data_IF_355106494266
#
_entry.id   IF_355106494266
#
_cell.length_a   1.000
_cell.length_b   1.000
_cell.length_c   1.000
_cell.angle_alpha   90.00
_cell.angle_beta   90.00
_cell.angle_gamma   90.00
#
_symmetry.space_group_name_H-M   'P 1'
#
loop_
_entity.id
_entity.type
_entity.pdbx_description
1 polymer ?
#
# COMPACT_ATOMS: atom_id res chain seq x y z
N UNK A 1 19.00 4.25 0.85
CA UNK A 1 19.70 2.94 1.78
C UNK A 1 20.68 2.62 1.43
N UNK A 2 22.03 2.60 1.63
CA UNK A 2 23.08 1.52 0.72
C UNK A 2 22.36 0.02 0.65
N UNK A 3 22.60 -0.58 -0.23
CA UNK A 3 22.47 -1.66 -0.28
C UNK A 3 23.33 -2.75 0.57
N UNK A 4 22.41 -3.54 1.59
CA UNK A 4 23.44 -4.38 2.55
C UNK A 4 23.84 -5.05 1.80
N UNK A 5 25.45 -5.16 1.81
CA UNK A 5 26.92 -6.15 1.53
C UNK A 5 27.02 -7.35 1.87
N UNK A 6 26.58 -7.46 3.12
CA UNK A 6 27.15 -8.74 3.43
C UNK A 6 26.05 -9.34 4.12
N UNK A 7 25.14 -10.27 3.55
CA UNK A 7 24.06 -11.14 3.91
C UNK A 7 24.64 -12.89 4.08
N UNK A 8 24.93 -13.18 5.12
CA UNK A 8 25.42 -14.45 5.45
C UNK A 8 24.95 -15.11 4.05
N UNK A 9 25.82 -16.54 3.81
CA UNK A 9 25.12 -17.12 2.74
C UNK A 9 24.09 -18.41 2.51
N UNK A 10 24.43 -18.60 4.10
CA UNK A 10 23.60 -19.74 4.60
C UNK A 10 22.40 -19.47 5.10
N UNK A 11 21.88 -18.07 5.06
CA UNK A 11 20.40 -17.97 5.74
C UNK A 11 19.63 -18.07 4.48
N UNK A 12 18.22 -19.23 4.90
CA UNK A 12 17.17 -19.65 4.24
C UNK A 12 16.13 -18.85 4.18
N UNK A 13 15.51 -17.84 2.87
CA UNK A 13 14.66 -17.22 2.91
C UNK A 13 13.52 -18.10 2.69
N UNK A 14 13.32 -19.17 2.12
CA UNK A 14 12.32 -20.09 1.77
C UNK A 14 11.21 -20.17 3.11
N UNK A 15 10.07 -19.85 2.24
CA UNK A 15 8.33 -19.78 2.64
C UNK A 15 8.21 -19.36 3.77
N UNK A 16 9.31 -17.94 4.31
CA UNK A 16 8.86 -17.22 5.38
C UNK A 16 7.33 -16.24 5.14
N UNK A 17 7.47 -15.76 4.25
CA UNK A 17 6.43 -14.57 3.37
C UNK A 17 5.14 -14.95 3.46
N UNK A 18 4.75 -16.34 2.55
CA UNK A 18 3.75 -16.08 2.08
C UNK A 18 2.62 -16.48 2.74
N UNK A 19 2.62 -17.82 3.41
CA UNK A 19 1.29 -18.37 4.09
C UNK A 19 1.61 -17.74 5.90
N UNK A 20 2.72 -17.56 6.60
CA UNK A 20 3.47 -17.19 7.81
C UNK A 20 2.50 -15.79 8.07
N UNK A 21 2.60 -15.20 6.92
CA UNK A 21 2.11 -13.60 6.65
C UNK A 21 0.65 -13.57 6.60
N UNK A 22 -0.12 -13.96 5.45
CA UNK A 22 -1.34 -14.48 6.21
C UNK A 22 -1.79 -14.52 7.12
N UNK A 23 -1.58 -16.13 7.67
CA UNK A 23 -1.80 -16.52 9.35
C UNK A 23 -1.61 -15.06 9.83
N UNK A 24 -0.86 -14.70 10.53
CA UNK A 24 -0.47 -13.49 11.45
C UNK A 24 -1.60 -12.59 11.35
N UNK A 25 -1.78 -11.95 9.73
CA UNK A 25 -2.82 -10.64 9.43
C UNK A 25 -4.21 -11.67 9.92
N UNK A 26 -4.38 -12.84 9.88
CA UNK A 26 -5.88 -12.85 10.46
C UNK A 26 -5.85 -13.19 11.71
N UNK A 27 -5.04 -13.70 12.13
CA UNK A 27 -4.87 -14.44 13.85
C UNK A 27 -4.57 -12.95 14.59
N UNK A 28 -3.97 -12.54 14.33
CA UNK A 28 -3.19 -11.21 15.30
C UNK A 28 -3.94 -10.28 14.71
N UNK A 29 -4.03 -9.63 13.69
CA UNK A 29 -4.46 -7.99 13.72
C UNK A 29 -5.72 -7.66 14.56
N UNK A 30 -7.11 -9.01 14.55
CA UNK A 30 -7.98 -8.48 15.14
C UNK A 30 -7.62 -8.54 17.02
N UNK A 31 -6.45 -9.57 17.13
CA UNK A 31 -6.37 -9.54 18.81
C UNK A 31 -5.18 -8.47 19.42
N UNK A 32 -4.74 -7.89 18.47
CA UNK A 32 -4.24 -6.54 19.32
C UNK A 32 -5.52 -5.53 19.81
N UNK A 33 -6.54 -5.85 19.68
CA UNK A 33 -7.81 -4.83 19.96
C UNK A 33 -8.39 -5.55 21.32
N UNK A 34 -8.29 -6.47 21.55
CA UNK A 34 -9.07 -7.39 22.73
C UNK A 34 -8.66 -6.75 23.63
N UNK A 35 -9.38 -6.23 24.46
CA UNK A 35 -9.20 -5.83 25.85
C UNK A 35 -9.01 -7.09 27.05
N UNK A 36 -7.89 -7.74 27.00
CA UNK A 36 -7.06 -9.02 27.97
C UNK A 36 -6.40 -7.95 28.80
N UNK A 37 -7.22 -7.84 30.17
CA UNK A 37 -5.99 -7.49 31.18
C UNK A 37 -4.91 -8.70 31.42
N UNK A 38 -5.06 -9.35 31.66
CA UNK A 38 -3.53 -10.21 31.96
C UNK A 38 -2.47 -10.27 30.44
N UNK A 39 -3.02 -10.01 29.11
CA UNK A 39 -2.18 -10.16 27.95
C UNK A 39 -1.64 -7.84 28.44
N UNK A 40 -3.03 -7.26 29.12
CA UNK A 40 -1.81 -6.19 28.95
C UNK A 40 -1.06 -5.89 29.83
N UNK A 41 -1.12 -6.84 31.22
CA UNK A 41 -0.22 -6.42 32.42
C UNK A 41 1.09 -7.11 32.03
N UNK A 42 1.16 -8.03 31.01
CA UNK A 42 2.28 -9.09 30.53
C UNK A 42 2.87 -8.18 29.18
N UNK A 43 2.37 -7.38 28.52
CA UNK A 43 3.18 -6.63 27.46
C UNK A 43 3.83 -5.73 28.56
N UNK A 44 2.86 -4.90 29.00
CA UNK A 44 3.49 -3.77 30.22
C UNK A 44 5.07 -4.07 31.06
N UNK A 45 4.28 -5.13 31.73
CA UNK A 45 6.10 -6.19 32.13
C UNK A 45 7.64 -6.02 31.34
N UNK A 46 6.33 -6.66 29.68
CA UNK A 46 7.78 -7.31 29.09
C UNK A 46 8.31 -5.97 28.28
N UNK A 47 7.25 -4.71 28.02
CA UNK A 47 8.20 -3.26 27.75
C UNK A 47 8.94 -2.89 28.56
N UNK A 48 8.32 -2.82 30.18
CA UNK A 48 9.38 -1.91 31.12
C UNK A 48 10.70 -3.10 31.23
N UNK A 49 11.01 -4.10 30.83
CA UNK A 49 12.29 -5.07 30.75
C UNK A 49 13.09 -4.73 29.99
N UNK A 50 12.11 -4.68 28.68
CA UNK A 50 13.10 -4.44 27.57
C UNK A 50 13.23 -3.00 27.38
N UNK A 51 13.12 -1.89 28.12
CA UNK A 51 12.97 -0.55 28.21
C UNK A 51 12.47 0.19 26.67
N UNK A 52 11.60 -1.16 26.18
CA UNK A 52 11.01 0.22 25.13
C UNK A 52 10.37 1.47 25.26
N UNK A 53 11.10 2.12 25.36
CA UNK A 53 10.14 3.86 25.89
C UNK A 53 10.15 4.38 24.42
N UNK A 54 10.47 4.10 23.17
CA UNK A 54 9.76 5.06 22.09
C UNK A 54 8.74 3.93 21.49
N UNK A 55 7.33 4.81 21.41
CA UNK A 55 6.14 4.66 21.18
C UNK A 55 5.36 3.55 21.90
N UNK A 56 5.58 3.56 22.94
CA UNK A 56 5.11 2.90 24.23
C UNK A 56 3.28 1.87 23.77
N UNK A 57 2.99 3.20 23.53
CA UNK A 57 1.02 2.24 22.99
C UNK A 57 1.28 1.40 21.43
N UNK A 58 2.54 1.81 21.21
CA UNK A 58 2.73 0.90 19.47
C UNK A 58 3.45 -0.51 19.95
N UNK A 59 4.41 -0.53 20.89
CA UNK A 59 5.24 -1.49 21.77
C UNK A 59 3.70 -2.47 22.22
N UNK A 60 2.79 -2.19 22.76
CA UNK A 60 2.37 -2.79 23.54
C UNK A 60 0.78 -3.58 22.57
N UNK A 61 0.70 -2.60 21.30
CA UNK A 61 0.13 -3.43 20.41
C UNK A 61 0.42 -4.52 19.79
N UNK A 62 1.46 -4.46 19.15
CA UNK A 62 2.54 -5.31 18.69
C UNK A 62 3.09 -6.30 19.63
N UNK A 63 2.95 -6.18 20.62
CA UNK A 63 3.18 -7.45 21.90
C UNK A 63 1.74 -7.94 22.21
N UNK A 64 0.74 -7.53 21.92
CA UNK A 64 -0.58 -8.15 21.75
C UNK A 64 -0.44 -9.35 21.01
N UNK A 65 -0.09 -8.66 19.74
CA UNK A 65 -0.12 -9.49 18.65
C UNK A 65 0.43 -10.61 18.24
N UNK A 66 1.83 -10.25 18.84
CA UNK A 66 2.97 -11.29 18.64
C UNK A 66 2.60 -12.07 19.61
N UNK A 67 2.19 -11.92 20.89
CA UNK A 67 1.64 -12.98 21.55
C UNK A 67 0.47 -14.21 21.63
N UNK A 68 -0.58 -13.44 20.76
CA UNK A 68 -1.65 -14.18 20.24
C UNK A 68 -0.57 -14.97 19.03
N UNK A 69 0.18 -14.85 17.98
CA UNK A 69 0.67 -15.21 16.70
C UNK A 69 1.27 -16.58 17.51
N UNK A 70 1.98 -16.59 18.73
CA UNK A 70 2.89 -17.60 19.40
C UNK A 70 1.67 -18.33 19.73
N UNK A 71 0.02 -17.64 20.36
CA UNK A 71 -0.71 -19.07 21.19
C UNK A 71 -1.03 -19.93 19.74
N UNK A 72 -1.67 -19.02 18.33
CA UNK A 72 -1.91 -19.58 16.75
C UNK A 72 -0.77 -21.00 16.81
N UNK A 73 0.40 -20.15 16.47
CA UNK A 73 1.99 -21.27 16.03
C UNK A 73 2.11 -22.75 17.33
N UNK A 74 1.52 -22.04 18.11
CA UNK A 74 1.32 -23.86 19.24
C UNK A 74 0.42 -24.46 19.09
N UNK A 75 -0.86 -24.67 18.51
CA UNK A 75 -1.58 -25.90 17.66
C UNK A 75 -1.54 -25.58 16.44
N UNK A 76 -0.59 -25.28 15.69
CA UNK A 76 -0.34 -25.63 14.17
C UNK A 76 0.82 -26.83 14.12
N UNK A 77 0.92 -27.39 12.78
CA UNK A 77 1.48 -28.60 12.58
C UNK A 77 3.35 -28.35 12.31
N UNK A 78 3.86 -29.37 12.74
CA UNK A 78 5.19 -29.04 12.89
C UNK A 78 6.00 -28.56 12.28
N UNK A 79 5.98 -28.95 10.81
CA UNK A 79 6.48 -28.60 9.13
C UNK A 79 6.19 -26.49 8.98
N UNK A 80 4.60 -26.57 9.45
CA UNK A 80 4.04 -24.76 9.63
C UNK A 80 4.91 -24.45 10.87
N UNK A 81 4.79 -24.88 11.97
CA UNK A 81 5.90 -24.33 13.17
C UNK A 81 6.78 -23.60 12.57
N UNK A 82 7.35 -23.83 12.22
CA UNK A 82 8.93 -23.83 11.51
C UNK A 82 9.07 -22.32 11.20
N UNK A 83 8.65 -22.74 9.68
CA UNK A 83 8.20 -21.28 9.29
C UNK A 83 7.82 -20.02 9.58
N UNK A 84 6.75 -20.15 10.51
CA UNK A 84 5.80 -19.33 10.96
C UNK A 84 6.69 -18.66 12.35
N UNK A 85 7.48 -19.89 12.96
CA UNK A 85 8.34 -19.36 14.08
C UNK A 85 9.26 -18.32 13.29
N UNK A 86 10.20 -18.34 12.00
CA UNK A 86 10.91 -17.51 11.46
C UNK A 86 10.00 -16.08 11.27
N UNK A 87 8.85 -16.50 10.71
CA UNK A 87 8.22 -15.00 10.47
C UNK A 87 7.79 -14.22 12.00
N UNK A 88 7.86 -15.10 13.21
CA UNK A 88 7.80 -14.24 14.09
C UNK A 88 8.80 -14.02 14.92
N UNK A 89 10.06 -14.17 14.67
CA UNK A 89 11.31 -13.94 15.01
C UNK A 89 11.61 -12.10 14.15
N UNK A 90 11.73 -12.37 12.91
CA UNK A 90 11.27 -11.45 11.92
C UNK A 90 10.27 -10.00 12.63
N UNK A 91 9.22 -10.45 12.84
CA UNK A 91 7.85 -9.70 13.70
C UNK A 91 8.90 -8.91 14.98
N UNK A 92 9.33 -9.52 16.01
CA UNK A 92 10.24 -9.65 17.15
C UNK A 92 10.99 -8.47 16.93
N UNK A 93 11.94 -9.05 16.00
CA UNK A 93 12.95 -8.11 15.50
C UNK A 93 12.53 -6.37 15.26
N UNK A 94 11.78 -6.59 14.20
CA UNK A 94 11.05 -5.37 13.93
C UNK A 94 10.27 -4.26 15.03
N UNK A 95 9.99 -4.75 16.20
CA UNK A 95 9.21 -4.37 16.89
C UNK A 95 10.44 -3.69 18.35
N UNK A 96 11.39 -4.54 18.52
CA UNK A 96 12.69 -4.22 18.67
C UNK A 96 13.56 -3.01 18.16
N UNK A 97 13.54 -3.56 17.07
CA UNK A 97 14.07 -1.68 16.36
C UNK A 97 13.43 -0.62 16.20
N UNK A 98 11.96 -1.01 16.24
CA UNK A 98 11.69 0.69 15.70
C UNK A 98 10.96 1.07 17.41
N UNK A 99 10.88 0.12 18.52
CA UNK A 99 11.12 0.69 19.47
C UNK A 99 11.55 1.24 20.15
N UNK A 100 12.84 1.11 19.77
CA UNK A 100 14.33 1.45 20.11
C UNK A 100 14.76 0.86 21.37
N UNK A 101 14.32 -0.67 21.46
CA UNK A 101 15.01 -1.50 22.88
C UNK A 101 16.18 -1.31 22.70
N UNK A 102 16.66 -1.59 24.06
CA UNK A 102 18.40 -1.66 24.67
C UNK A 102 18.84 -3.39 23.69
N UNK A 103 17.62 -4.07 24.13
CA UNK A 103 17.89 -5.67 23.82
C UNK A 103 17.52 -5.95 21.72
N UNK A 104 18.68 -5.76 21.24
CA UNK A 104 18.56 -5.99 19.56
C UNK A 104 18.54 -7.42 19.40
N UNK A 105 19.10 -8.20 20.07
CA UNK A 105 18.93 -9.49 19.91
C UNK A 105 17.42 -10.35 19.95
N UNK A 106 16.70 -10.89 19.17
CA UNK A 106 15.35 -10.97 18.97
C UNK A 106 15.32 -12.43 20.26
N UNK A 107 16.70 -13.38 20.36
CA UNK A 107 16.68 -14.26 20.17
C UNK A 107 16.16 -13.87 22.01
N UNK A 108 17.88 -13.49 22.68
CA UNK A 108 17.58 -12.80 23.91
C UNK A 108 16.33 -12.44 24.46
N UNK A 109 15.93 -11.26 24.00
CA UNK A 109 14.49 -10.87 23.59
C UNK A 109 13.17 -12.01 24.14
N UNK A 110 13.13 -12.68 23.23
CA UNK A 110 11.63 -13.64 23.30
C UNK A 110 12.28 -14.63 24.30
N UNK A 111 13.54 -14.97 24.69
CA UNK A 111 13.74 -16.10 26.03
C UNK A 111 13.33 -15.12 27.28
N UNK A 112 13.73 -13.65 27.41
CA UNK A 112 13.23 -12.49 28.88
C UNK A 112 12.10 -12.50 28.38
N UNK A 113 10.91 -12.37 27.64
CA UNK A 113 9.75 -12.54 27.32
C UNK A 113 9.12 -13.88 28.49
N UNK A 114 9.56 -14.85 27.72
CA UNK A 114 9.01 -15.93 28.63
C UNK A 114 9.03 -16.17 29.99
N UNK A 115 10.45 -15.73 30.40
CA UNK A 115 11.06 -15.42 31.43
C UNK A 115 9.82 -15.00 32.70
N UNK A 116 9.85 -13.76 31.99
CA UNK A 116 9.11 -12.69 32.82
C UNK A 116 7.36 -13.11 32.80
N UNK A 117 6.75 -13.61 32.22
CA UNK A 117 5.27 -14.44 32.34
C UNK A 117 5.23 -15.61 32.28
N UNK A 118 6.04 -16.52 33.16
CA UNK A 118 6.36 -17.40 33.28
C UNK A 118 5.61 -17.77 34.64
N UNK A 119 5.55 -17.08 35.45
CA UNK A 119 5.15 -17.06 36.88
C UNK A 119 3.71 -15.88 37.02
N UNK A 120 3.17 -15.87 38.23
CA UNK A 120 2.43 -14.75 38.30
C UNK A 120 0.57 -14.90 37.62
N UNK A 121 0.35 -14.02 37.87
CA UNK A 121 -1.15 -14.19 37.49
C UNK A 121 -1.31 -12.98 35.87
N UNK A 122 -0.90 -13.59 34.60
CA UNK A 122 -0.19 -12.98 33.74
C UNK A 122 -0.56 -14.07 32.30
N UNK A 123 -0.68 -13.31 31.13
CA UNK A 123 -0.62 -13.73 30.39
C UNK A 123 0.87 -15.13 29.96
N UNK A 124 0.57 -16.35 29.80
CA UNK A 124 1.91 -16.97 29.47
C UNK A 124 2.37 -16.64 28.14
N UNK A 125 3.77 -16.33 28.01
CA UNK A 125 4.16 -16.13 26.71
C UNK A 125 4.44 -17.77 26.11
N UNK A 126 3.72 -18.38 25.12
CA UNK A 126 4.11 -19.88 24.16
C UNK A 126 5.89 -19.81 24.50
N UNK A 127 6.49 -20.88 24.77
CA UNK A 127 7.89 -21.06 24.23
C UNK A 127 7.99 -22.38 22.71
N UNK A 128 6.82 -21.89 22.06
CA UNK A 128 6.84 -22.92 20.68
C UNK A 128 8.04 -22.77 19.57
N UNK A 129 8.68 -21.27 19.86
CA UNK A 129 9.82 -21.02 18.89
C UNK A 129 10.98 -21.00 19.17
N UNK A 130 10.95 -21.61 20.70
CA UNK A 130 12.64 -21.36 21.06
C UNK A 130 13.62 -22.12 20.21
N UNK A 131 13.44 -23.33 19.78
CA UNK A 131 14.32 -23.93 19.34
C UNK A 131 14.34 -23.59 17.85
N UNK A 132 13.73 -23.14 17.28
CA UNK A 132 13.88 -22.63 15.76
C UNK A 132 14.30 -21.47 15.13
N UNK A 133 14.38 -20.26 16.85
CA UNK A 133 15.09 -19.05 16.38
C UNK A 133 17.07 -19.31 16.27
N UNK A 134 16.69 -18.45 14.80
CA UNK A 134 17.97 -18.33 14.36
C UNK A 134 18.35 -16.26 14.60
N UNK A 135 19.24 -15.91 14.54
CA UNK A 135 19.70 -14.61 15.47
C UNK A 135 19.30 -13.75 13.47
N UNK A 136 18.73 -12.87 13.55
CA UNK A 136 18.87 -12.07 12.16
C UNK A 136 18.90 -10.75 12.24
N UNK A 137 20.47 -10.63 11.42
CA UNK A 137 21.09 -9.67 11.64
C UNK A 137 20.63 -8.25 11.10
N UNK A 138 21.40 -7.04 10.92
CA UNK A 138 20.73 -5.89 10.63
C UNK A 138 20.57 -6.09 8.79
N UNK A 139 21.10 -7.06 8.34
CA UNK A 139 21.45 -6.98 6.34
C UNK A 139 20.14 -8.08 6.40
N UNK A 140 19.87 -9.29 7.15
CA UNK A 140 18.85 -9.81 6.75
C UNK A 140 17.66 -9.35 7.07
N UNK A 141 17.67 -8.81 8.41
CA UNK A 141 16.25 -7.95 8.51
C UNK A 141 15.87 -7.09 7.50
N UNK A 142 17.04 -6.53 7.06
CA UNK A 142 16.71 -5.64 5.99
C UNK A 142 15.98 -6.02 4.85
N UNK A 143 16.64 -7.10 4.15
CA UNK A 143 16.56 -8.15 2.74
C UNK A 143 14.83 -8.52 3.40
N UNK A 144 14.35 -9.11 4.57
CA UNK A 144 13.30 -9.37 4.97
C UNK A 144 12.19 -8.71 5.11
N UNK A 145 12.38 -7.06 5.68
CA UNK A 145 11.97 -6.11 5.64
C UNK A 145 11.05 -5.74 4.22
N UNK A 146 12.15 -6.05 3.03
CA UNK A 146 12.00 -5.49 1.41
C UNK A 146 11.15 -6.22 0.71
N UNK A 147 11.01 -8.37 1.27
CA UNK A 147 10.53 -8.90 0.73
C UNK A 147 8.89 -8.76 1.14
N UNK A 148 9.07 -8.70 2.41
CA UNK A 148 7.49 -8.65 3.71
C UNK A 148 6.78 -7.39 2.70
N UNK A 149 7.64 -5.98 2.09
CA UNK A 149 6.73 -5.04 1.37
C UNK A 149 6.22 -5.52 -0.02
N UNK A 150 7.26 -6.01 -0.31
CA UNK A 150 6.69 -6.91 -1.94
C UNK A 150 5.59 -7.80 -1.97
N UNK A 151 5.17 -8.88 -0.86
CA UNK A 151 4.50 -9.53 -0.64
C UNK A 151 2.81 -8.94 0.32
N UNK A 152 3.07 -7.43 0.80
CA UNK A 152 2.14 -6.54 1.13
C UNK A 152 1.33 -6.04 -0.21
N UNK A 153 2.89 -5.38 -0.68
CA UNK A 153 1.89 -5.09 -2.61
C UNK A 153 1.31 -6.21 -3.30
N UNK A 154 1.69 -7.35 -3.34
CA UNK A 154 1.44 -8.33 -4.25
C UNK A 154 0.05 -8.67 -3.79
N UNK A 155 -0.31 -9.08 -2.30
CA UNK A 155 -1.90 -9.33 -1.72
C UNK A 155 -2.85 -7.97 -2.25
N UNK A 156 -2.36 -6.84 -2.10
CA UNK A 156 -3.02 -5.84 -2.60
C UNK A 156 -3.41 -5.43 -3.71
N UNK A 157 -2.98 -5.99 -4.60
CA UNK A 157 -3.11 -6.44 -6.17
C UNK A 157 -4.13 -7.15 -6.64
N UNK A 158 -4.17 -8.02 -5.74
CA UNK A 158 -5.26 -9.37 -6.22
C UNK A 158 -4.16 -10.49 -6.37
N UNK A 159 -3.15 -10.42 -5.61
CA UNK A 159 -1.89 -11.69 -5.86
C UNK A 159 -1.80 -12.00 -7.49
N UNK A 160 -2.03 -10.88 -8.06
CA UNK A 160 -0.71 -10.53 -8.98
C UNK A 160 0.40 -9.26 -8.96
N UNK A 161 1.12 -9.57 -10.01
CA UNK A 161 2.07 -8.45 -9.56
C UNK A 161 2.31 -7.72 -11.15
N UNK A 162 1.32 -6.94 -11.63
CA UNK A 162 1.16 -6.58 -12.75
C UNK A 162 2.14 -5.29 -13.12
N UNK A 163 3.37 -5.31 -14.63
CA UNK A 163 3.98 -4.20 -14.68
C UNK A 163 3.98 -3.04 -14.56
N UNK A 164 4.72 -1.92 -13.88
CA UNK A 164 4.92 -1.07 -13.61
C UNK A 164 3.85 -0.73 -12.71
N UNK A 165 3.32 -1.73 -11.62
CA UNK A 165 3.07 -1.42 -10.21
C UNK A 165 4.12 -1.81 -8.98
N UNK A 166 3.98 -1.00 -7.59
CA UNK A 166 4.43 -0.55 -6.92
C UNK A 166 5.20 -2.33 -6.42
N UNK A 167 4.43 -3.61 -6.74
CA UNK A 167 4.79 -4.94 -6.81
C UNK A 167 6.30 -5.09 -7.92
N UNK A 168 5.45 -5.05 -8.57
CA UNK A 168 7.08 -5.06 -10.18
C UNK A 168 8.18 -4.37 -9.75
N UNK A 169 7.72 -2.94 -9.10
CA UNK A 169 8.78 -2.01 -8.53
C UNK A 169 9.85 -2.58 -7.63
N UNK A 170 8.69 -2.92 -6.51
CA UNK A 170 10.01 -3.87 -5.72
C UNK A 170 10.42 -5.01 -5.92
N UNK A 171 9.73 -6.19 -6.59
CA UNK A 171 10.59 -6.78 -7.24
C UNK A 171 11.69 -6.57 -7.80
N UNK A 172 11.74 -5.84 -9.06
CA UNK A 172 12.63 -5.27 -9.56
C UNK A 172 14.31 -4.64 -8.52
N UNK A 173 13.40 -4.32 -7.44
CA UNK A 173 14.34 -3.65 -6.28
C UNK A 173 15.34 -4.75 -5.67
N UNK A 174 14.91 -5.68 -5.40
CA UNK A 174 15.09 -7.22 -4.87
C UNK A 174 15.88 -7.69 -5.64
N UNK A 175 15.22 -8.04 -7.02
CA UNK A 175 16.01 -8.53 -7.85
C UNK A 175 17.62 -8.23 -8.03
N UNK A 176 17.94 -6.66 -7.94
CA UNK A 176 19.22 -6.56 -8.28
C UNK A 176 20.22 -6.94 -6.88
N UNK A 177 19.13 -6.46 -5.63
CA UNK A 177 20.01 -7.00 -4.44
C UNK A 177 20.51 -8.49 -4.47
N UNK A 178 19.82 -9.46 -5.31
CA UNK A 178 20.03 -10.53 -5.12
C UNK A 178 21.00 -10.73 -6.06
N UNK A 179 21.27 -10.50 -6.70
CA UNK A 179 22.45 -10.17 -7.67
C UNK A 179 23.81 -9.91 -6.58
N UNK A 180 23.78 -8.94 -5.80
CA UNK A 180 24.58 -8.56 -5.21
C UNK A 180 25.54 -8.72 -3.85
N UNK A 181 24.19 -9.37 -3.36
CA UNK A 181 24.14 -10.23 -2.01
C UNK A 181 24.70 -11.90 -1.72
N UNK A 182 24.91 -12.35 -2.96
CA UNK A 182 25.62 -13.91 -3.22
C UNK A 182 25.07 -15.02 -2.68
N UNK A 183 23.41 -14.64 -1.96
CA UNK A 183 23.07 -15.42 -1.18
C UNK A 183 21.66 -16.39 -2.06
N UNK A 184 22.03 -17.89 -2.74
CA UNK A 184 21.46 -18.51 -3.22
C UNK A 184 19.72 -18.37 -2.86
N UNK A 185 19.65 -19.05 -1.75
CA UNK A 185 18.21 -19.27 -1.22
C UNK A 185 17.47 -17.89 -1.70
N UNK A 186 17.92 -16.97 -1.07
CA UNK A 186 17.05 -15.51 -1.58
C UNK A 186 16.91 -15.35 -2.92
N UNK A 187 17.67 -15.53 -3.88
CA UNK A 187 17.76 -15.34 -5.34
C UNK A 187 16.41 -16.46 -6.25
N UNK A 188 16.75 -17.75 -5.16
CA UNK A 188 15.69 -18.88 -6.11
C UNK A 188 14.18 -18.63 -5.31
N UNK A 189 14.44 -17.81 -4.01
CA UNK A 189 13.27 -17.40 -3.87
C UNK A 189 12.35 -16.24 -4.85
N UNK A 190 13.26 -15.10 -5.14
CA UNK A 190 12.75 -14.71 -5.68
C UNK A 190 12.06 -14.96 -7.26
N UNK A 191 13.21 -15.57 -7.80
CA UNK A 191 12.85 -16.56 -9.17
C UNK A 191 11.58 -17.02 -9.02
N UNK A 192 11.71 -18.09 -8.38
CA UNK A 192 10.40 -18.89 -7.77
C UNK A 192 9.00 -17.79 -7.88
N UNK A 193 9.13 -16.86 -7.20
CA UNK A 193 8.15 -15.28 -7.06
C UNK A 193 7.54 -14.78 -8.57
N UNK A 194 8.96 -14.55 -9.00
CA UNK A 194 8.88 -14.14 -10.74
C UNK A 194 8.11 -14.70 -11.44
N UNK A 195 8.70 -16.15 -11.54
CA UNK A 195 7.81 -17.36 -13.09
C UNK A 195 6.52 -17.12 -12.03
N UNK A 196 5.92 -17.20 -11.04
CA UNK A 196 4.40 -17.79 -10.52
C UNK A 196 3.42 -16.56 -11.00
N UNK A 197 4.18 -15.59 -10.37
CA UNK A 197 3.28 -14.44 -10.16
C UNK A 197 3.45 -12.83 -11.29
N UNK A 198 4.39 -13.08 -12.05
CA UNK A 198 4.87 -12.46 -12.97
C UNK A 198 4.90 -12.65 -14.58
N UNK A 199 5.88 -13.77 -14.45
CA UNK A 199 5.74 -14.49 -15.66
C UNK A 199 4.69 -15.01 -16.55
N UNK A 200 3.86 -15.81 -15.79
CA UNK A 200 2.41 -16.36 -16.46
C UNK A 200 1.60 -14.58 -16.83
N UNK A 201 1.94 -13.75 -16.37
CA UNK A 201 1.23 -12.20 -16.75
C UNK A 201 1.60 -11.85 -18.27
N UNK A 202 3.23 -12.05 -18.59
CA UNK A 202 3.89 -11.85 -19.69
C UNK A 202 3.27 -12.63 -20.80
N UNK A 203 2.98 -14.08 -20.51
CA UNK A 203 2.82 -14.83 -21.76
C UNK A 203 1.10 -14.47 -21.79
N UNK A 204 0.46 -14.45 -20.94
CA UNK A 204 -0.99 -13.92 -21.45
C UNK A 204 -0.76 -12.55 -22.12
N UNK A 205 0.03 -11.36 -21.98
CA UNK A 205 -0.31 -10.17 -22.63
C UNK A 205 0.42 -10.62 -24.16
N UNK A 206 1.36 -11.33 -24.06
CA UNK A 206 2.24 -12.02 -25.48
C UNK A 206 0.96 -12.88 -26.10
N UNK A 207 -0.07 -12.96 -25.45
CA UNK A 207 -1.00 -14.51 -26.32
C UNK A 207 -1.93 -13.00 -26.76
N UNK A 208 -2.18 -12.04 -25.60
CA UNK A 208 -3.38 -11.35 -25.83
C UNK A 208 -3.08 -10.14 -27.40
N UNK A 209 -1.85 -9.96 -27.31
CA UNK A 209 -1.13 -8.89 -28.27
C UNK A 209 -0.94 -9.80 -29.20
N UNK A 210 -0.79 -10.99 -29.29
CA UNK A 210 -0.90 -11.93 -30.59
C UNK A 210 -2.62 -11.74 -31.35
N UNK A 211 -3.51 -12.31 -30.28
CA UNK A 211 -4.61 -12.42 -30.67
C UNK A 211 -5.36 -11.01 -31.63
N UNK A 212 -4.35 -9.62 -30.98
CA UNK A 212 -5.21 -8.51 -31.02
C UNK A 212 -4.66 -8.67 -32.63
N UNK A 213 -3.43 -9.13 -33.24
CA UNK A 213 -2.51 -8.61 -34.53
C UNK A 213 -3.26 -9.73 -35.46
N UNK A 214 -3.74 -11.13 -34.51
CA UNK A 214 -4.42 -12.13 -35.49
C UNK A 214 -5.80 -11.33 -36.21
N UNK A 215 -6.59 -10.66 -35.37
CA UNK A 215 -7.73 -10.05 -35.39
C UNK A 215 -7.91 -8.81 -36.54
N UNK A 216 -6.67 -8.46 -36.29
CA UNK A 216 -6.40 -7.02 -37.29
C UNK A 216 -6.30 -7.67 -38.39
N UNK A 217 -5.49 -8.40 -39.28
CA UNK A 217 -4.72 -9.34 -40.23
C UNK A 217 -6.09 -9.94 -40.36
N UNK A 218 -6.97 -10.89 -39.55
CA UNK A 218 -8.83 -11.30 -40.32
C UNK A 218 -9.52 -10.09 -40.73
N UNK A 219 -9.28 -8.82 -40.46
CA UNK A 219 -10.06 -7.62 -40.76
C UNK A 219 -9.43 -7.41 -42.13
N UNK A 220 -7.80 -7.35 -42.76
CA UNK A 220 -7.62 -6.86 -43.37
C UNK A 220 -7.20 -7.73 -44.70
N UNK A 221 -7.34 -9.11 -44.58
CA UNK A 221 -7.41 -10.45 -45.46
C UNK A 221 -9.23 -10.75 -45.84
N UNK A 222 -10.04 -9.52 -44.97
CA UNK A 222 -11.53 -9.54 -45.54
C UNK A 222 -12.27 -8.37 -46.31
N UNK A 223 -11.11 -7.55 -46.87
CA UNK A 223 -10.85 -6.98 -47.75
C UNK A 223 -11.38 -7.47 -49.38
N UNK A 224 -12.58 -8.40 -49.27
CA UNK A 224 -12.92 -8.83 -50.26
C UNK A 224 -12.11 -8.70 -51.95
N UNK A 225 -11.69 -9.73 -52.91
CA UNK A 225 -11.72 -8.99 -54.47
C UNK A 225 -12.25 -7.83 -55.03
N UNK A 226 -12.31 -6.75 -55.52
CA UNK A 226 -12.59 -5.84 -56.10
C UNK A 226 -13.35 -5.83 -56.93
N UNK A 227 -14.98 -5.91 -56.91
CA UNK A 227 -16.03 -5.96 -57.49
C UNK A 227 -15.44 -5.01 -58.02
N UNK A 228 -15.94 -4.69 -59.59
CA UNK A 228 -15.93 -3.32 -60.03
C UNK A 228 -16.92 -2.47 -59.60
N UNK A 229 -16.98 -1.29 -58.23
CA UNK A 229 -17.94 -0.78 -57.74
C UNK A 229 -18.10 0.93 -58.50
N UNK A 230 -18.08 0.92 -59.65
CA UNK A 230 -18.65 2.17 -60.08
C UNK A 230 -20.33 2.15 -59.77
N UNK A 231 -20.53 2.61 -58.54
CA UNK A 231 -21.75 3.04 -57.54
C UNK A 231 -21.67 2.61 -56.18
N UNK A 232 -21.51 3.94 -55.34
CA UNK A 232 -22.18 4.04 -54.21
C UNK A 232 -20.76 4.15 -53.39
N UNK A 233 -20.31 4.99 -53.36
CA UNK A 233 -19.52 5.89 -51.81
C UNK A 233 -19.33 7.28 -52.17
N UNK A 234 -20.37 8.09 -51.93
CA UNK A 234 -20.21 9.68 -51.75
C UNK A 234 -20.43 9.83 -50.71
N UNK A 235 -18.84 10.15 -50.01
CA UNK A 235 -18.98 11.40 -49.31
C UNK A 235 -18.86 11.31 -47.39
N UNK A 236 -18.30 10.65 -46.85
CA UNK A 236 -18.70 10.73 -45.06
C UNK A 236 -18.29 12.01 -44.91
N UNK A 237 -17.47 12.62 -45.36
CA UNK A 237 -16.89 14.45 -44.69
C UNK A 237 -17.87 15.09 -45.02
N UNK A 238 -18.92 14.82 -46.26
CA UNK A 238 -19.65 15.85 -46.37
C UNK A 238 -20.91 15.81 -45.86
N UNK A 239 -21.29 14.32 -45.19
CA UNK A 239 -22.49 14.41 -44.49
C UNK A 239 -22.42 15.27 -42.85
N UNK A 240 -21.15 14.92 -42.16
CA UNK A 240 -20.86 15.33 -41.16
C UNK A 240 -20.56 16.68 -41.31
N UNK A 241 -19.78 17.23 -42.17
CA UNK A 241 -19.56 18.90 -42.64
C UNK A 241 -21.68 19.57 -42.99
N UNK A 242 -22.46 18.83 -43.77
CA UNK A 242 -23.77 19.13 -43.86
C UNK A 242 -24.66 18.92 -42.19
N UNK A 243 -24.52 18.06 -41.59
CA UNK A 243 -25.07 18.37 -40.12
C UNK A 243 -24.53 19.18 -39.33
N UNK A 244 -23.01 20.01 -39.27
CA UNK A 244 -22.32 20.89 -38.69
C UNK A 244 -23.27 22.16 -39.19
N UNK A 245 -23.65 22.34 -40.45
CA UNK A 245 -23.98 23.78 -40.92
C UNK A 245 -25.10 23.77 -40.72
N UNK A 246 -26.14 22.26 -40.60
CA UNK A 246 -27.68 22.65 -40.60
C UNK A 246 -27.89 22.99 -38.38
N UNK A 247 -26.88 22.75 -37.70
CA UNK A 247 -26.66 22.74 -36.20
C UNK A 247 -26.46 24.17 -36.09
N UNK A 248 -25.68 24.98 -37.05
CA UNK A 248 -25.48 26.25 -36.94
C UNK A 248 -26.66 27.27 -37.42
N UNK A 249 -27.29 26.88 -38.34
CA UNK A 249 -27.93 27.41 -39.02
C UNK A 249 -29.15 27.72 -37.99
N UNK A 250 -29.44 26.73 -37.17
CA UNK A 250 -30.74 26.66 -36.13
C UNK A 250 -30.54 27.24 -35.33
N UNK A 251 -29.44 27.57 -34.85
CA UNK A 251 -29.16 28.25 -33.63
C UNK A 251 -29.03 29.69 -34.03
N UNK A 252 -28.22 30.19 -35.23
CA UNK A 252 -28.39 31.71 -35.76
C UNK A 252 -29.97 31.85 -35.51
N UNK A 253 -30.84 31.10 -36.05
CA UNK A 253 -32.23 31.45 -36.80
C UNK A 253 -33.21 31.38 -35.04
N UNK A 254 -32.69 30.84 -34.20
CA UNK A 254 -32.84 31.16 -32.81
C UNK A 254 -32.31 31.89 -32.20
N UNK A 255 -31.50 32.57 -32.29
CA UNK A 255 -30.86 33.88 -32.00
C UNK A 255 -31.03 34.98 -32.32
N UNK A 256 -31.62 34.77 -33.66
CA UNK A 256 -32.13 36.42 -34.11
C UNK A 256 -33.60 36.21 -33.93
N UNK A 257 -34.64 35.04 -33.68
CA UNK A 257 -35.84 34.86 -33.35
C UNK A 257 -35.41 35.43 -31.50
N UNK A 258 -34.80 34.62 -30.43
CA UNK A 258 -34.56 35.49 -29.09
C UNK A 258 -34.22 36.63 -29.08
N UNK A 259 -33.37 37.37 -30.19
CA UNK A 259 -33.28 38.99 -29.94
C UNK A 259 -34.33 39.59 -30.60
N UNK A 260 -34.97 39.44 -31.67
CA UNK A 260 -36.05 40.45 -32.60
C UNK A 260 -37.87 39.81 -32.37
N UNK A 261 -38.28 38.64 -31.53
CA UNK A 261 -39.59 38.57 -31.09
C UNK A 261 -39.57 39.04 -29.36
N UNK A 262 -40.42 39.76 -29.92
CA UNK A 262 -40.61 40.47 -27.99
C UNK A 262 -41.29 39.83 -27.04
N UNK A 263 -40.62 38.87 -26.89
CA UNK A 263 -41.05 37.49 -25.73
C UNK A 263 -39.84 38.13 -24.79
N UNK A 264 -38.91 38.73 -25.19
CA UNK A 264 -37.78 39.04 -23.82
C UNK A 264 -37.97 39.87 -22.78
N UNK A 265 -39.24 40.21 -22.76
CA UNK A 265 -39.46 40.87 -21.44
C UNK A 265 -39.92 39.75 -20.45
N UNK A 266 -40.38 38.42 -21.17
CA UNK A 266 -41.17 37.93 -19.86
C UNK A 266 -39.88 36.64 -19.16
N UNK A 267 -38.50 36.99 -19.59
CA UNK A 267 -37.20 36.00 -19.61
C UNK A 267 -36.90 35.98 -18.44
N UNK A 268 -37.01 37.91 -18.57
CA UNK A 268 -35.81 38.52 -17.68
C UNK A 268 -36.04 38.65 -16.29
N UNK A 269 -37.12 38.29 -15.59
CA UNK A 269 -37.75 38.21 -14.41
C UNK A 269 -36.42 36.96 -13.70
N UNK A 270 -36.94 36.08 -14.59
CA UNK A 270 -36.65 34.74 -14.31
C UNK A 270 -34.96 34.44 -14.52
N UNK A 271 -33.87 35.13 -15.36
CA UNK A 271 -32.79 35.48 -15.75
C UNK A 271 -31.93 36.09 -14.25
N UNK A 272 -32.55 36.98 -13.75
CA UNK A 272 -32.82 37.86 -12.58
C UNK A 272 -32.72 37.30 -11.29
N UNK A 273 -33.70 36.23 -11.16
CA UNK A 273 -34.24 35.15 -9.93
C UNK A 273 -32.97 34.48 -10.11
N UNK A 274 -32.05 33.64 -11.03
CA UNK A 274 -31.10 32.58 -11.69
C UNK A 274 -30.10 33.23 -11.00
N UNK A 275 -29.44 34.47 -11.56
CA UNK A 275 -28.56 35.47 -11.22
C UNK A 275 -28.41 36.06 -9.68
N UNK A 276 -29.38 36.15 -8.74
CA UNK A 276 -29.62 36.54 -7.57
C UNK A 276 -29.15 34.90 -6.63
N UNK A 277 -29.78 33.73 -7.12
CA UNK A 277 -29.41 32.74 -6.28
C UNK A 277 -27.97 31.85 -6.66
N UNK A 278 -27.39 32.25 -7.92
CA UNK A 278 -25.77 32.22 -8.12
C UNK A 278 -25.54 33.22 -7.13
N UNK A 279 -25.26 34.67 -7.19
CA UNK A 279 -24.93 35.36 -6.14
C UNK A 279 -25.20 34.89 -4.38
N UNK A 280 -26.27 34.34 -4.25
CA UNK A 280 -26.29 33.86 -2.83
C UNK A 280 -25.51 32.93 -2.77
N UNK A 281 -24.62 31.50 -3.78
CA UNK A 281 -24.39 30.23 -3.08
C UNK A 281 -22.99 30.85 -3.01
N UNK A 282 -22.57 32.19 -3.95
CA UNK A 282 -20.87 32.02 -4.29
C UNK A 282 -20.35 32.47 -2.36
N UNK A 283 -21.40 33.42 -1.77
CA UNK A 283 -21.31 33.51 -0.52
C UNK A 283 -20.69 32.64 0.27
N UNK A 284 -21.57 31.69 0.74
CA UNK A 284 -21.94 30.39 1.49
C UNK A 284 -20.73 29.29 0.66
N UNK A 285 -19.84 29.12 0.01
CA UNK A 285 -19.46 28.44 -0.91
C UNK A 285 -17.69 28.94 -0.77
N UNK A 286 -17.61 30.12 -0.43
CA UNK A 286 -16.01 30.57 -0.03
C UNK A 286 -15.47 30.86 1.27
N UNK A 287 -16.66 30.18 2.40
CA UNK A 287 -16.41 29.83 3.55
C UNK A 287 -15.52 28.75 3.51
N UNK A 288 -15.80 27.44 2.61
CA UNK A 288 -15.52 25.80 2.52
C UNK A 288 -14.28 25.92 2.32
N UNK A 289 -13.78 26.58 1.16
CA UNK A 289 -12.49 26.46 0.80
C UNK A 289 -11.48 26.74 1.53
N UNK A 290 -11.31 27.56 2.36
CA UNK A 290 -10.65 28.75 2.98
C UNK A 290 -10.18 27.86 4.42
N UNK A 291 -10.59 26.91 4.84
CA UNK A 291 -10.63 26.40 5.92
C UNK A 291 -9.62 24.98 5.95
N UNK A 292 -9.25 24.60 4.98
CA UNK A 292 -8.78 23.59 4.89
C UNK A 292 -6.69 23.40 4.68
N UNK A 293 -6.51 24.57 4.10
CA UNK A 293 -4.89 25.28 3.99
C UNK A 293 -4.53 25.84 4.70
N UNK A 294 -5.37 26.20 5.77
CA UNK A 294 -4.54 27.70 6.97
C UNK A 294 -4.50 26.87 8.58
N UNK A 295 -4.47 25.30 8.60
CA UNK A 295 -4.17 24.93 9.81
C UNK A 295 -3.00 23.97 9.90
N UNK A 296 -1.76 23.93 8.79
CA UNK A 296 -0.80 22.68 8.80
C UNK A 296 0.29 24.23 8.99
N UNK A 297 0.51 25.40 8.66
CA UNK A 297 1.80 26.27 8.38
C UNK A 297 1.85 27.03 10.08
N UNK A 298 0.91 27.18 10.66
CA UNK A 298 1.36 28.08 11.98
C UNK A 298 1.97 27.40 13.42
N UNK A 299 1.99 26.16 13.13
CA UNK A 299 3.04 25.10 14.22
C UNK A 299 4.01 24.79 13.90
N UNK A 300 4.79 25.37 12.97
CA UNK A 300 6.10 24.89 12.82
C UNK A 300 7.47 26.22 11.89
N UNK A 301 7.09 27.17 12.52
CA UNK A 301 7.62 28.89 12.22
C UNK A 301 8.00 29.14 13.65
N UNK A 302 7.40 28.92 15.17
CA UNK A 302 7.78 29.82 16.40
C UNK A 302 8.48 29.03 17.48
N UNK A 303 9.60 27.96 16.68
CA UNK A 303 10.28 27.30 17.92
C UNK A 303 12.03 27.20 18.07
N UNK A 304 12.65 28.19 16.70
CA UNK A 304 13.73 29.11 16.49
C UNK A 304 13.97 30.52 16.62
N UNK A 305 13.75 31.54 18.30
CA UNK A 305 14.17 32.78 17.78
C UNK A 305 14.22 33.60 19.66
N UNK A 306 15.91 32.88 19.75
CA UNK A 306 16.45 33.87 20.64
C UNK A 306 15.55 34.29 21.87
N UNK A 307 15.92 34.43 22.76
CA UNK A 307 15.82 35.32 24.01
C UNK A 307 16.87 36.54 24.22
N UNK A 308 16.17 37.70 25.05
CA UNK A 308 16.73 38.69 25.48
C UNK A 308 16.37 39.18 26.54
N UNK A 309 16.54 39.46 27.55
CA UNK A 309 16.12 40.53 28.40
C UNK A 309 15.80 41.62 28.57
N UNK A 310 15.24 42.27 28.87
CA UNK A 310 15.58 43.88 29.61
C UNK A 310 14.44 43.70 30.66
N UNK A 311 14.78 44.51 32.02
CA UNK A 311 14.25 44.59 33.31
C UNK A 311 13.71 46.23 32.99
N UNK A 312 12.73 46.51 33.65
CA UNK A 312 12.61 47.71 34.27
C UNK A 312 11.32 47.80 34.40
N UNK A 313 10.82 48.38 35.46
CA UNK A 313 10.11 49.26 36.10
C UNK A 313 9.43 50.80 35.82
N UNK A 314 8.04 50.70 35.91
CA UNK A 314 7.41 50.91 37.08
C UNK A 314 5.66 51.23 37.15
#
# INVERSE_FOLDING_TARGET
MAPPNNITPDYIFEDIFSTSMLDYDKQARNAGNLVDPKLEVSCTTIQTSLNASYLVNFFKSDCKRLIHYLDYIEHTKSSDKKRSCNYFNYLLKGVLTDSKCDMKNSKEAYKKMIELTKTGDVKKVSDVCITYFEDIDEDIYSVLKHLNELYLYFIMNGNICPLNTDCFNKYKELSKMCISAKNDSFCVLLNNFMQKNIENMMQNINIMEQKIKNMEQIIEEKELPAIPYHAYFTNTPTVILTLIIMLFTVLMITFFLYKYTPLGSFLQPTVSKIRNIWNNKNKDHLNIMDSSEFSHNDLFHNKYGIGWNYIGYK
#
